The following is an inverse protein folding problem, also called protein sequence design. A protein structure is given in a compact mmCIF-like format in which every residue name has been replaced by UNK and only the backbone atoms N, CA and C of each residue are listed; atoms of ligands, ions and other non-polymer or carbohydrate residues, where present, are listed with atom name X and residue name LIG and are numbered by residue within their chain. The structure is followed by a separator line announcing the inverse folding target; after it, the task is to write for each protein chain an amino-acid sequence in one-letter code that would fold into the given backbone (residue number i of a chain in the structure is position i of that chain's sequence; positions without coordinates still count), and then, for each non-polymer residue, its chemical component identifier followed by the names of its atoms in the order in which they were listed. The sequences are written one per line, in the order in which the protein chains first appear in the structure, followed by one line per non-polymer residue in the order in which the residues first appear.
data_IF_454993447707
#
_entry.id   IF_454993447707
#
_cell.length_a   1.000
_cell.length_b   1.000
_cell.length_c   1.000
_cell.angle_alpha   90.00
_cell.angle_beta   90.00
_cell.angle_gamma   90.00
#
_symmetry.space_group_name_H-M   'P 1'
#
loop_
_entity.id
_entity.type
_entity.pdbx_description
1 polymer ?
#
# COMPACT_ATOMS: atom_id res chain seq x y z
N UNK A 1 17.98 -2.68 -6.78
CA UNK A 1 17.63 -4.33 -6.20
C UNK A 1 18.24 -4.01 -4.79
N UNK A 2 19.19 -3.27 -4.55
CA UNK A 2 19.53 -2.85 -3.13
C UNK A 2 18.85 -3.16 -2.07
N UNK A 3 17.75 -2.17 -1.71
CA UNK A 3 17.45 -1.63 -0.44
C UNK A 3 16.56 -2.84 0.02
N UNK A 4 15.32 -3.60 -1.09
CA UNK A 4 14.86 -4.55 -0.59
C UNK A 4 15.56 -5.16 -0.03
N UNK A 5 17.00 -5.89 -0.51
CA UNK A 5 17.81 -6.99 0.02
C UNK A 5 17.90 -6.75 1.82
N UNK A 6 18.71 -4.96 1.87
CA UNK A 6 18.88 -4.93 2.86
C UNK A 6 17.70 -5.00 4.10
N UNK A 7 16.10 -4.24 3.52
CA UNK A 7 15.00 -4.61 4.53
C UNK A 7 15.19 -6.02 4.79
N UNK A 8 14.80 -6.59 3.39
CA UNK A 8 15.16 -7.96 4.12
C UNK A 8 15.77 -8.95 4.88
N UNK A 9 17.20 -8.58 5.20
CA UNK A 9 17.88 -9.30 5.91
C UNK A 9 17.50 -8.18 7.48
N UNK A 10 17.26 -6.84 7.41
CA UNK A 10 17.08 -6.19 8.84
C UNK A 10 15.51 -6.90 9.45
N UNK A 11 14.72 -7.11 8.82
CA UNK A 11 13.34 -7.66 8.91
C UNK A 11 13.62 -9.41 9.17
N UNK A 12 15.12 -9.81 9.14
CA UNK A 12 15.09 -11.59 8.40
C UNK A 12 14.31 -12.48 9.04
N UNK A 13 13.93 -11.95 10.45
CA UNK A 13 13.75 -12.76 11.75
C UNK A 13 12.23 -12.68 12.13
N UNK A 14 11.37 -12.03 10.83
CA UNK A 14 9.88 -11.63 10.91
C UNK A 14 9.64 -12.31 10.00
N UNK A 15 8.97 -13.00 10.35
CA UNK A 15 7.69 -13.94 10.15
C UNK A 15 6.85 -13.27 8.73
N UNK A 16 6.45 -11.86 9.34
CA UNK A 16 5.92 -11.04 8.57
C UNK A 16 6.57 -10.63 7.13
N UNK A 17 7.44 -10.54 7.15
CA UNK A 17 8.43 -10.02 6.07
C UNK A 17 8.87 -11.20 5.65
N UNK A 18 8.62 -12.47 5.72
CA UNK A 18 8.76 -13.67 5.26
C UNK A 18 7.79 -14.73 4.52
N UNK A 19 5.90 -14.11 5.17
CA UNK A 19 4.98 -14.50 4.95
C UNK A 19 4.74 -15.08 3.41
N UNK A 20 5.41 -16.29 3.05
CA UNK A 20 4.71 -16.67 1.84
C UNK A 20 3.17 -17.44 3.19
N UNK A 21 2.87 -16.89 3.45
CA UNK A 21 0.93 -17.05 3.59
C UNK A 21 0.16 -18.55 2.46
N UNK A 22 0.23 -19.14 2.57
CA UNK A 22 -0.44 -20.32 1.99
C UNK A 22 -2.16 -19.35 1.48
N UNK A 23 -2.35 -18.70 2.45
CA UNK A 23 -3.69 -17.35 2.38
C UNK A 23 -3.58 -16.58 1.57
N UNK A 24 -3.86 -16.45 0.02
CA UNK A 24 -3.83 -15.04 -1.10
C UNK A 24 -4.71 -14.49 -0.64
N UNK A 25 -5.11 -14.09 0.44
CA UNK A 25 -5.96 -12.97 1.68
C UNK A 25 -4.95 -12.22 2.39
N UNK A 26 -3.93 -12.55 2.52
CA UNK A 26 -3.27 -11.62 3.64
C UNK A 26 -2.54 -10.28 3.57
N UNK A 27 -3.07 -9.41 3.87
CA UNK A 27 -2.66 -8.02 3.95
C UNK A 27 -1.14 -7.86 4.97
N UNK A 28 0.06 -7.64 4.36
CA UNK A 28 0.83 -6.86 4.78
C UNK A 28 0.93 -6.00 5.56
N UNK A 29 1.45 -6.30 7.18
CA UNK A 29 1.55 -5.59 7.98
C UNK A 29 3.05 -4.68 8.56
N UNK A 30 4.15 -4.95 7.51
CA UNK A 30 5.00 -4.54 6.85
C UNK A 30 5.23 -4.01 5.82
N UNK A 31 5.29 -3.19 5.82
CA UNK A 31 5.33 -2.79 4.27
C UNK A 31 6.63 -1.77 4.33
N UNK A 32 7.09 -1.47 2.89
CA UNK A 32 8.28 -0.80 2.38
C UNK A 32 8.01 -0.02 1.18
N UNK A 33 8.17 1.33 0.82
CA UNK A 33 7.98 1.85 -0.14
C UNK A 33 8.57 3.56 -0.35
N UNK A 34 8.28 4.08 -1.70
CA UNK A 34 8.70 5.03 -1.86
C UNK A 34 7.97 6.11 -1.59
N UNK A 35 8.28 6.97 -0.64
CA UNK A 35 7.49 8.40 -0.24
C UNK A 35 8.21 9.62 -0.36
N UNK A 36 7.70 10.67 -1.55
CA UNK A 36 8.21 11.88 -1.54
C UNK A 36 9.40 11.53 -1.87
N UNK A 37 10.16 10.96 -2.56
CA UNK A 37 11.51 10.24 -2.93
C UNK A 37 12.18 9.73 -1.83
N UNK A 38 12.29 9.39 -0.71
CA UNK A 38 12.19 9.16 1.06
C UNK A 38 12.27 7.84 1.26
N UNK A 39 12.37 6.96 1.43
CA UNK A 39 12.19 5.47 1.89
C UNK A 39 11.27 5.53 3.09
N UNK A 40 10.68 4.53 2.84
CA UNK A 40 9.66 4.35 4.24
C UNK A 40 9.60 2.95 4.40
N UNK A 41 9.68 2.73 5.81
CA UNK A 41 8.67 1.21 6.42
C UNK A 41 7.84 1.58 7.31
N UNK A 42 6.18 0.88 6.76
CA UNK A 42 5.71 1.40 7.84
C UNK A 42 5.24 -0.24 8.57
N UNK A 43 5.16 -0.30 10.06
CA UNK A 43 4.71 -1.22 10.30
C UNK A 43 3.38 -0.91 10.71
N UNK A 44 2.26 -1.95 10.88
CA UNK A 44 0.63 -1.86 11.30
C UNK A 44 0.63 -2.77 12.46
N UNK A 45 -0.11 -2.46 13.58
CA UNK A 45 0.07 -3.04 14.89
C UNK A 45 0.69 -3.24 15.98
N UNK A 46 1.42 -4.80 15.79
CA UNK A 46 2.50 -5.05 16.71
C UNK A 46 3.24 -5.19 15.96
N UNK A 47 3.16 -5.22 14.95
CA UNK A 47 4.61 -4.78 13.89
C UNK A 47 4.94 -3.03 13.94
N UNK A 48 4.29 -2.45 14.30
CA UNK A 48 4.96 -0.65 14.58
C UNK A 48 5.70 -0.44 15.29
N UNK A 49 5.68 -1.36 16.77
CA UNK A 49 6.90 -1.37 17.71
C UNK A 49 8.27 -1.91 17.01
N UNK A 50 8.12 -2.97 16.42
CA UNK A 50 9.26 -3.81 16.24
C UNK A 50 9.96 -2.63 15.00
N UNK A 51 8.99 -1.86 14.19
CA UNK A 51 9.55 -1.29 12.97
C UNK A 51 10.24 -0.27 13.87
N UNK A 52 9.80 0.27 14.84
CA UNK A 52 9.84 1.86 15.42
C UNK A 52 11.44 1.06 16.54
N UNK A 53 11.99 0.11 16.86
CA UNK A 53 13.18 -0.46 17.72
C UNK A 53 13.80 -0.78 16.33
N UNK A 54 13.30 -1.51 15.25
CA UNK A 54 14.45 -1.58 14.29
C UNK A 54 15.60 -0.19 13.66
N UNK A 55 14.16 0.57 13.43
CA UNK A 55 14.37 1.87 12.63
C UNK A 55 14.96 2.80 13.97
N UNK A 56 14.94 3.05 14.84
CA UNK A 56 15.57 3.60 15.79
C UNK A 56 16.96 3.78 16.14
N UNK A 57 17.18 2.35 15.79
CA UNK A 57 18.80 2.01 16.23
C UNK A 57 19.41 1.71 14.63
N UNK A 58 18.65 2.12 13.60
CA UNK A 58 19.78 2.33 12.21
C UNK A 58 20.25 3.40 12.06
N UNK A 59 21.71 3.33 11.78
CA UNK A 59 22.70 4.58 11.61
C UNK A 59 23.49 4.14 10.15
N UNK A 60 22.50 3.24 9.51
CA UNK A 60 23.37 3.29 8.20
C UNK A 60 22.42 2.13 7.21
N UNK A 61 22.67 2.36 6.01
CA UNK A 61 21.59 0.95 5.11
C UNK A 61 23.07 0.53 5.01
N UNK A 62 23.20 -0.92 4.47
CA UNK A 62 24.13 -1.71 3.66
C UNK A 62 23.58 -2.13 2.48
N UNK A 63 24.18 -2.24 1.60
CA UNK A 63 24.13 -2.90 0.44
C UNK A 63 25.00 -3.45 -0.31
N UNK A 64 25.33 -4.49 -0.88
CA UNK A 64 26.11 -5.19 -1.64
C UNK A 64 27.66 -4.70 -1.86
N UNK A 65 27.85 -3.21 -2.33
CA UNK A 65 28.51 -2.92 -2.29
C UNK A 65 29.60 -1.75 -1.58
N UNK A 66 28.16 -1.24 -0.77
CA UNK A 66 28.65 -0.12 0.06
C UNK A 66 27.95 -0.25 1.66
N UNK A 67 28.71 0.95 2.77
CA UNK A 67 27.82 1.32 3.72
C UNK A 67 27.22 2.65 3.46
N UNK A 68 26.00 3.05 3.64
CA UNK A 68 25.54 4.53 3.19
C UNK A 68 24.92 4.68 4.44
N UNK A 69 25.61 5.83 5.48
CA UNK A 69 25.22 6.23 6.78
C UNK A 69 23.76 7.26 6.03
N UNK A 70 23.22 7.34 7.54
CA UNK A 70 21.64 7.60 7.85
C UNK A 70 21.80 9.16 7.53
N UNK A 71 21.09 10.32 7.13
CA UNK A 71 21.88 11.69 7.13
C UNK A 71 20.67 12.31 7.72
N UNK A 72 19.43 11.38 7.57
CA UNK A 72 17.68 12.28 7.78
C UNK A 72 17.29 11.05 8.54
N UNK A 73 16.85 10.62 9.50
CA UNK A 73 15.99 9.45 9.90
C UNK A 73 14.89 10.49 10.49
N UNK A 74 13.75 9.67 9.91
CA UNK A 74 11.92 10.26 10.61
C UNK A 74 11.46 9.44 11.10
N UNK A 75 11.17 9.30 12.52
CA UNK A 75 10.07 8.15 12.75
C UNK A 75 8.63 8.84 13.39
N UNK A 76 7.97 7.88 12.94
CA UNK A 76 6.50 8.78 13.60
C UNK A 76 5.80 7.15 13.94
N UNK A 77 4.72 7.64 14.94
CA UNK A 77 3.91 6.88 15.33
C UNK A 77 2.75 7.45 15.36
N UNK A 78 1.42 6.94 14.71
CA UNK A 78 -0.32 7.54 14.66
C UNK A 78 -1.40 6.16 15.16
N UNK A 79 -2.32 6.53 15.44
CA UNK A 79 -3.15 5.69 15.99
C UNK A 79 -4.08 6.42 14.52
N UNK A 80 -4.54 5.09 13.88
CA UNK A 80 -5.74 5.40 13.17
C UNK A 80 -6.94 5.19 13.74
N UNK A 81 -8.02 5.58 13.78
CA UNK A 81 -9.51 5.34 13.86
C UNK A 81 -10.17 4.92 12.84
N UNK A 82 -10.86 3.94 12.51
CA UNK A 82 -12.24 4.14 11.44
C UNK A 82 -13.36 5.31 12.04
N UNK A 83 -13.13 6.27 11.17
CA UNK A 83 -14.34 7.62 11.04
C UNK A 83 -15.03 7.64 9.60
N UNK A 84 -16.47 7.71 10.02
CA UNK A 84 -17.45 8.03 8.37
C UNK A 84 -16.78 9.53 8.26
N UNK A 85 -16.14 10.10 7.47
CA UNK A 85 -16.23 11.39 6.79
C UNK A 85 -15.57 11.42 5.38
N UNK A 86 -16.55 12.15 4.74
CA UNK A 86 -15.83 11.92 3.46
C UNK A 86 -14.76 13.29 3.31
N UNK A 87 -14.12 12.09 2.88
CA UNK A 87 -11.95 12.82 2.54
C UNK A 87 -11.78 12.16 0.94
N UNK A 88 -10.75 13.13 0.40
CA UNK A 88 -10.14 12.81 -0.24
C UNK A 88 -8.92 12.28 -0.20
N UNK A 89 -8.25 11.65 -1.80
CA UNK A 89 -7.43 10.58 -1.36
C UNK A 89 -6.50 11.02 -3.12
N UNK A 90 -5.11 10.42 -3.05
CA UNK A 90 -4.73 10.04 -3.89
C UNK A 90 -3.87 8.77 -4.06
N UNK A 91 -3.20 8.02 -5.20
CA UNK A 91 -2.28 7.17 -4.86
C UNK A 91 -1.09 8.06 -5.58
N UNK A 92 -0.01 7.91 -4.53
CA UNK A 92 1.56 8.34 -4.85
C UNK A 92 1.96 7.31 -5.49
N UNK A 93 1.57 5.96 -5.48
CA UNK A 93 2.15 5.31 -6.09
C UNK A 93 1.07 4.25 -7.46
N UNK A 94 1.31 3.58 -8.41
CA UNK A 94 0.71 3.09 -9.16
C UNK A 94 -0.33 1.79 -8.52
N UNK A 95 -1.44 1.71 -8.61
CA UNK A 95 -2.80 1.27 -7.95
C UNK A 95 -2.92 0.06 -9.20
N UNK A 96 -2.16 -1.20 -8.58
CA UNK A 96 -2.67 -2.54 -9.46
C UNK A 96 -3.89 -3.08 -8.97
N UNK A 97 -5.29 -2.71 -9.20
CA UNK A 97 -6.59 -2.93 -9.07
C UNK A 97 -6.77 -4.48 -9.65
N UNK A 98 -5.84 -4.84 -11.03
CA UNK A 98 -6.92 -6.11 -11.84
C UNK A 98 -5.88 -7.11 -11.66
N UNK A 99 -6.54 -7.99 -11.22
CA UNK A 99 -6.04 -9.81 -11.41
C UNK A 99 -6.53 -9.92 -12.79
N UNK A 100 -5.79 -11.00 -13.82
CA UNK A 100 -5.84 -11.25 -14.90
C UNK A 100 -7.10 -11.19 -15.29
N UNK A 101 -8.45 -11.84 -14.57
CA UNK A 101 -9.73 -12.30 -15.01
C UNK A 101 -10.42 -10.93 -15.13
N UNK A 102 -10.11 -10.05 -14.03
CA UNK A 102 -11.04 -8.54 -13.76
C UNK A 102 -10.02 -7.86 -15.38
N UNK A 103 -9.02 -7.84 -15.84
CA UNK A 103 -8.56 -6.87 -16.51
C UNK A 103 -9.04 -7.08 -18.13
N UNK A 104 -9.69 -8.71 -18.34
CA UNK A 104 -10.07 -9.17 -19.21
C UNK A 104 -11.67 -8.21 -19.50
N UNK A 105 -12.32 -8.67 -18.17
CA UNK A 105 -13.60 -8.10 -18.03
C UNK A 105 -13.07 -6.57 -18.02
N UNK A 106 -12.48 -5.81 -17.41
CA UNK A 106 -12.38 -4.47 -17.50
C UNK A 106 -12.27 -3.55 -19.38
N UNK A 107 -11.63 -4.39 -19.53
CA UNK A 107 -10.76 -4.09 -21.22
C UNK A 107 -11.85 -4.18 -22.17
N UNK A 108 -13.21 -4.67 -21.88
CA UNK A 108 -14.62 -4.87 -22.80
C UNK A 108 -15.42 -3.52 -22.01
N UNK A 109 -15.56 -3.03 -20.88
CA UNK A 109 -16.04 -2.30 -20.56
C UNK A 109 -16.31 -0.79 -21.39
N UNK A 110 -17.51 0.07 -21.21
CA UNK A 110 -17.47 1.69 -21.66
C UNK A 110 -16.13 2.59 -20.17
N UNK A 111 -15.83 3.46 -20.77
CA UNK A 111 -15.31 4.20 -19.55
C UNK A 111 -16.27 4.55 -18.61
N UNK A 112 -17.56 4.48 -18.30
CA UNK A 112 -18.49 4.67 -17.38
C UNK A 112 -18.62 3.23 -16.80
N UNK A 113 -18.37 2.45 -17.31
CA UNK A 113 -18.48 1.31 -16.56
C UNK A 113 -17.42 0.57 -15.72
N UNK A 114 -16.26 1.08 -16.52
CA UNK A 114 -14.82 1.09 -16.20
C UNK A 114 -14.72 1.43 -14.66
N UNK A 115 -14.98 3.12 -15.04
CA UNK A 115 -15.09 3.54 -13.70
C UNK A 115 -15.84 3.14 -12.16
N UNK A 116 -16.77 2.39 -12.85
CA UNK A 116 -18.04 2.06 -11.67
C UNK A 116 -17.54 0.54 -11.26
N UNK A 117 -16.50 -0.44 -12.25
CA UNK A 117 -16.08 -1.46 -12.12
C UNK A 117 -14.64 -1.34 -10.83
N UNK A 118 -13.69 -0.35 -10.87
CA UNK A 118 -12.76 0.25 -10.19
C UNK A 118 -13.45 1.02 -8.93
N UNK A 119 -14.22 1.49 -9.25
CA UNK A 119 -14.84 2.02 -7.51
C UNK A 119 -15.51 0.61 -6.98
N UNK A 120 -15.64 -0.79 -7.84
CA UNK A 120 -16.16 -1.53 -6.34
C UNK A 120 -15.05 -2.46 -6.23
N UNK A 121 -13.78 -2.54 -7.07
CA UNK A 121 -12.45 -3.29 -6.59
C UNK A 121 -11.81 -2.36 -5.67
N UNK A 122 -11.82 -0.74 -5.34
CA UNK A 122 -11.24 -0.03 -4.35
C UNK A 122 -11.73 -0.08 -3.46
N UNK A 123 -13.74 -0.72 -2.50
CA UNK A 123 -14.13 -1.24 -2.13
C UNK A 123 -13.88 -1.91 -1.17
N UNK A 124 -13.02 -3.10 -2.26
CA UNK A 124 -13.18 -4.15 -1.70
C UNK A 124 -11.53 -4.44 -1.34
N UNK A 125 -10.52 -3.71 -2.22
CA UNK A 125 -9.36 -3.56 -1.33
C UNK A 125 -9.26 -2.86 0.10
N UNK A 126 -10.09 -1.72 -0.21
CA UNK A 126 -10.12 -0.80 1.46
C UNK A 126 -10.67 -1.95 2.52
N UNK A 127 -11.64 -2.69 2.40
CA UNK A 127 -12.72 -3.64 3.15
C UNK A 127 -11.12 -5.12 3.38
N UNK A 128 -10.54 -4.99 2.48
CA UNK A 128 -9.72 -6.16 2.66
C UNK A 128 -8.05 -5.70 3.47
N UNK A 129 -7.90 -4.14 3.84
CA UNK A 129 -7.26 -3.84 4.42
C UNK A 129 -7.82 -3.29 5.49
N UNK A 130 -8.52 -2.88 5.99
CA UNK A 130 -9.23 -3.20 7.34
C UNK A 130 -9.61 -4.49 7.49
N UNK A 131 -9.57 -5.40 7.18
CA UNK A 131 -9.71 -6.96 7.53
C UNK A 131 -8.67 -7.27 7.97
N UNK A 132 -7.70 -7.29 7.15
CA UNK A 132 -6.21 -7.63 7.90
C UNK A 132 -5.48 -6.55 9.07
N UNK A 133 -6.36 -5.88 8.89
CA UNK A 133 -6.02 -4.63 10.17
C UNK A 133 -6.14 -4.70 11.01
N UNK A 134 -7.45 -5.97 11.11
CA UNK A 134 -8.35 -6.45 12.64
C UNK A 134 -9.09 -5.42 12.79
N UNK A 135 -9.99 -4.38 11.97
CA UNK A 135 -10.21 -2.94 12.17
C UNK A 135 -12.16 -3.84 11.45
N UNK A 136 -12.82 -3.40 12.15
CA UNK A 136 -14.33 -3.85 12.46
C UNK A 136 -15.44 -2.25 12.11
N UNK A 137 -16.05 -2.15 10.76
CA UNK A 137 -16.42 -1.47 10.55
C UNK A 137 -17.89 -1.61 10.53
N UNK A 138 -18.97 -0.50 10.73
CA UNK A 138 -20.41 -0.80 10.79
C UNK A 138 -21.32 0.04 9.87
N UNK A 139 -20.37 0.11 8.87
CA UNK A 139 -21.08 1.33 7.95
C UNK A 139 -20.57 1.24 6.77
N UNK A 140 -21.18 1.62 5.53
CA UNK A 140 -21.01 1.39 4.47
C UNK A 140 -20.38 2.02 3.44
N UNK A 141 -19.08 1.50 3.59
CA UNK A 141 -18.05 2.03 2.44
C UNK A 141 -18.36 2.15 0.93
N UNK A 142 -18.30 3.66 0.58
CA UNK A 142 -18.53 4.48 -0.72
C UNK A 142 -17.50 5.11 -1.02
N UNK A 143 -17.01 4.60 -2.59
CA UNK A 143 -16.04 5.35 -2.76
C UNK A 143 -16.64 6.13 -4.62
N UNK A 144 -15.71 7.18 -4.86
CA UNK A 144 -16.05 7.92 -6.12
C UNK A 144 -14.88 8.30 -6.60
N UNK A 145 -14.07 7.63 -7.23
CA UNK A 145 -13.49 8.24 -8.34
C UNK A 145 -13.90 9.31 -9.37
N UNK A 146 -12.65 10.49 -8.62
CA UNK A 146 -12.67 11.78 -9.17
C UNK A 146 -12.18 11.73 -11.05
N UNK A 147 -10.77 11.68 -10.90
CA UNK A 147 -9.79 11.27 -12.15
C UNK A 147 -8.68 10.04 -11.91
N UNK A 148 -8.97 9.56 -12.94
CA UNK A 148 -7.95 8.47 -12.89
C UNK A 148 -7.21 7.91 -14.45
N UNK A 149 -5.90 7.65 -14.39
CA UNK A 149 -5.28 7.63 -15.34
C UNK A 149 -5.01 6.22 -15.51
N UNK A 150 -4.55 5.26 -16.23
CA UNK A 150 -4.17 4.31 -16.36
C UNK A 150 -2.80 4.79 -17.16
N UNK A 151 -1.53 3.67 -16.62
CA UNK A 151 -0.11 3.09 -16.76
C UNK A 151 0.17 1.66 -17.03
N UNK A 152 0.91 1.27 -17.91
CA UNK A 152 1.36 -0.14 -17.63
C UNK A 152 2.59 -0.03 -16.52
N UNK A 153 2.98 -0.58 -15.56
CA UNK A 153 3.45 -0.75 -14.69
C UNK A 153 4.06 -2.46 -14.58
N UNK A 154 5.13 -2.58 -13.46
CA UNK A 154 6.12 -4.07 -13.58
C UNK A 154 6.12 -4.17 -12.38
N UNK A 155 5.50 -5.33 -11.88
CA UNK A 155 5.58 -6.09 -10.87
C UNK A 155 5.69 -7.52 -11.08
N UNK A 156 7.11 -8.16 -10.02
CA UNK A 156 7.72 -9.27 -10.06
C UNK A 156 8.05 -9.81 -11.69
N UNK A 157 8.40 -9.01 -12.31
CA UNK A 157 8.85 -9.01 -13.74
C UNK A 157 7.86 -9.54 -14.90
N UNK A 158 6.74 -8.98 -14.33
CA UNK A 158 4.87 -9.46 -14.94
C UNK A 158 4.53 -7.94 -15.17
N UNK A 159 4.35 -7.71 -16.44
CA UNK A 159 3.81 -6.05 -16.57
C UNK A 159 1.57 -6.46 -16.33
N UNK A 160 1.88 -5.17 -15.29
CA UNK A 160 0.00 -4.84 -15.41
C UNK A 160 -0.39 -3.75 -15.86
N UNK A 161 -1.76 -3.50 -15.77
CA UNK A 161 -2.41 -2.12 -15.49
C UNK A 161 -2.43 -1.05 -14.42
N UNK A 162 -1.31 -0.29 -14.15
CA UNK A 162 -1.57 0.64 -13.10
C UNK A 162 -2.12 1.53 -13.11
N UNK A 163 -3.26 2.01 -12.29
CA UNK A 163 -4.10 3.07 -12.02
C UNK A 163 -3.04 4.25 -11.36
N UNK A 164 -3.16 5.56 -11.77
CA UNK A 164 -3.04 6.92 -10.80
C UNK A 164 -4.60 7.52 -10.65
N UNK A 165 -5.34 7.18 -9.74
CA UNK A 165 -6.58 7.40 -9.45
C UNK A 165 -6.70 8.74 -8.09
N UNK A 166 -7.64 9.87 -8.26
CA UNK A 166 -7.73 10.87 -7.02
C UNK A 166 -9.55 10.54 -6.50
N UNK A 167 -9.67 9.99 -5.80
CA UNK A 167 -11.39 9.51 -5.27
C UNK A 167 -11.75 10.32 -3.73
N UNK A 168 -12.63 10.32 -3.52
CA UNK A 168 -13.79 10.52 -2.42
C UNK A 168 -13.95 9.03 -1.61
N UNK A 169 -13.63 9.26 -0.49
CA UNK A 169 -14.08 7.98 0.63
C UNK A 169 -14.79 8.24 1.51
N UNK A 170 -16.06 7.72 1.76
CA UNK A 170 -16.63 7.92 2.76
C UNK A 170 -15.85 7.63 4.45
N UNK A 171 -15.15 6.94 4.71
CA UNK A 171 -14.09 7.01 5.21
C UNK A 171 -13.03 7.51 5.54
N UNK A 172 -11.96 7.94 6.65
CA UNK A 172 -10.81 7.81 6.95
C UNK A 172 -10.18 6.94 6.43
N UNK A 173 -8.65 6.57 5.66
CA UNK A 173 -8.08 5.80 5.64
C UNK A 173 -7.00 6.24 6.17
N UNK A 174 -5.91 5.13 6.55
CA UNK A 174 -4.82 5.48 7.35
C UNK A 174 -3.46 5.67 6.04
N UNK A 175 -2.95 7.15 6.49
CA UNK A 175 -2.40 7.34 5.25
C UNK A 175 -0.72 6.62 5.12
N UNK A 176 -0.31 6.62 3.71
CA UNK A 176 1.02 5.35 3.25
C UNK A 176 0.46 4.45 3.47
N UNK A 177 -0.66 3.86 3.68
CA UNK A 177 -1.15 2.61 3.49
C UNK A 177 -0.63 1.73 2.04
N UNK A 178 -1.13 0.76 1.76
CA UNK A 178 -1.64 0.46 0.13
C UNK A 178 -2.50 -0.71 0.06
N UNK A 179 -3.32 -0.44 -0.98
CA UNK A 179 -4.16 -1.15 -1.56
C UNK A 179 -3.93 -1.47 -3.19
N UNK A 180 -5.13 -2.95 -3.18
CA UNK A 180 -4.82 -3.34 -4.29
C UNK A 180 -3.58 -4.79 -4.32
N UNK A 181 -3.02 -5.06 -5.47
CA UNK A 181 -1.71 -6.04 -5.35
C UNK A 181 -0.42 -5.36 -5.44
N UNK A 182 0.31 -6.69 -4.39
CA UNK A 182 2.07 -6.06 -4.42
C UNK A 182 2.41 -4.78 -3.65
N UNK A 183 1.04 -5.01 -2.63
CA UNK A 183 1.42 -3.42 -1.51
C UNK A 183 2.92 -3.62 -1.04
N UNK A 184 3.29 -4.39 -0.39
CA UNK A 184 4.61 -4.60 0.48
C UNK A 184 5.36 -4.16 -0.55
N UNK A 185 5.51 -3.99 -1.90
CA UNK A 185 6.56 -3.80 -2.31
C UNK A 185 6.43 -1.61 -2.79
N UNK A 186 5.13 -1.96 -2.42
CA UNK A 186 5.07 0.36 -2.52
C UNK A 186 4.29 0.20 -3.20
N UNK A 187 3.36 -0.26 -4.32
CA UNK A 187 2.09 -0.41 -4.77
C UNK A 187 1.04 0.05 -4.18
N UNK A 188 0.57 0.88 -4.91
CA UNK A 188 -1.20 1.41 -4.47
C UNK A 188 -1.20 2.77 -3.30
N UNK A 189 0.13 3.27 -2.96
CA UNK A 189 0.16 3.87 -1.58
C UNK A 189 -0.76 4.76 -1.66
N UNK A 190 -1.81 5.19 -0.47
CA UNK A 190 -2.40 6.01 -0.33
C UNK A 190 -1.93 7.49 0.25
N UNK A 191 -2.77 8.45 -0.31
CA UNK A 191 -2.23 9.94 1.00
C UNK A 191 -3.55 10.19 0.46
N UNK A 192 -3.84 11.56 1.69
CA UNK A 192 -4.57 12.05 2.08
C UNK A 192 -4.35 13.58 1.02
N UNK A 193 -5.57 13.73 0.27
CA UNK A 193 -5.54 15.00 -0.49
C UNK A 193 -6.02 16.01 0.62
N UNK A 194 -5.26 17.00 1.28
CA UNK A 194 -5.79 18.53 2.16
C UNK A 194 -6.43 19.45 1.40
#
# INVERSE_FOLDING_TARGET
MQLRGFLAHLFANISEFHHHSDNSYHYPLIQYKRIDKKLAVIGIGEFADIVFEKMSNLDHITTQDQKIPLTNLEIQNTTYYPKEVTSKYKFASPWIALNKENYTKYSLLTKKDQKQFLEKILVGNILSMLKGMEIFVDCTITVKINSCKSITTIAHQNKFAGFFCEWDSSIILPEYCGLGKSISKGFGVVISLK
#
